data_IF_303473534171
#
_entry.id   IF_303473534171
#
_cell.length_a   1.000
_cell.length_b   1.000
_cell.length_c   1.000
_cell.angle_alpha   90.00
_cell.angle_beta   90.00
_cell.angle_gamma   90.00
#
_symmetry.space_group_name_H-M   'P 1'
#
loop_
_entity.id
_entity.type
_entity.pdbx_description
1 polymer ?
#
# COMPACT_ATOMS: atom_id res chain seq x y z
N UNK A 1 -3.22 4.63 27.24
CA UNK A 1 -3.10 3.04 26.30
C UNK A 1 -3.25 2.68 25.04
N UNK A 2 -2.50 2.26 24.67
CA UNK A 2 -2.04 1.88 23.07
C UNK A 2 -3.26 1.64 22.27
N UNK A 3 -3.50 2.07 20.99
CA UNK A 3 -4.93 2.03 20.19
C UNK A 3 -5.22 0.35 19.63
N UNK A 4 -6.07 -0.27 19.86
CA UNK A 4 -6.21 -1.28 18.67
C UNK A 4 -5.60 -1.40 17.42
N UNK A 5 -4.96 -2.61 16.90
CA UNK A 5 -4.56 -2.80 15.92
C UNK A 5 -5.43 -4.03 15.06
N UNK A 6 -5.66 -3.52 13.95
CA UNK A 6 -6.71 -4.25 13.45
C UNK A 6 -6.22 -4.55 11.83
N UNK A 7 -5.81 -6.01 11.48
CA UNK A 7 -5.23 -6.97 10.19
C UNK A 7 -6.58 -6.82 9.85
N UNK A 8 -6.01 -6.41 8.36
CA UNK A 8 -6.69 -6.79 6.74
C UNK A 8 -5.83 -7.20 6.04
N UNK A 9 -6.58 -8.45 5.58
CA UNK A 9 -5.63 -9.36 4.37
C UNK A 9 -6.45 -9.35 3.01
N UNK A 10 -6.14 -8.13 2.15
CA UNK A 10 -6.80 -8.13 0.48
C UNK A 10 -8.51 -7.57 1.13
N UNK A 11 -8.19 -6.53 2.18
CA UNK A 11 -9.80 -6.13 2.36
C UNK A 11 -10.87 -6.44 0.89
N UNK A 12 -10.94 -6.26 0.08
CA UNK A 12 -11.18 -5.51 -1.14
C UNK A 12 -11.47 -6.77 -1.80
N UNK A 13 -10.67 -7.61 -1.87
CA UNK A 13 -10.68 -8.88 -2.80
C UNK A 13 -11.74 -9.55 -3.13
N UNK A 14 -12.40 -9.47 -4.43
CA UNK A 14 -13.92 -9.76 -5.27
C UNK A 14 -14.51 -9.12 -5.02
N UNK A 15 -14.81 -8.14 -4.70
CA UNK A 15 -15.48 -6.96 -4.52
C UNK A 15 -15.85 -5.92 -5.79
N UNK A 16 -16.71 -5.80 -5.84
CA UNK A 16 -17.07 -5.12 -7.65
C UNK A 16 -16.81 -3.70 -6.70
N UNK A 17 -16.82 -3.06 -8.02
CA UNK A 17 -16.20 -1.11 -7.83
C UNK A 17 -17.19 -0.30 -6.64
N UNK A 18 -18.25 -0.61 -6.69
CA UNK A 18 -19.06 -0.28 -5.50
C UNK A 18 -18.80 -0.25 -4.24
N UNK A 19 -18.42 -1.53 -4.15
CA UNK A 19 -18.38 -2.45 -2.81
C UNK A 19 -16.58 -2.26 -2.30
N UNK A 20 -15.89 -2.29 -3.13
CA UNK A 20 -14.98 -1.50 -2.95
C UNK A 20 -14.47 0.08 -2.34
N UNK A 21 -15.23 1.05 -2.99
CA UNK A 21 -15.77 1.88 -2.50
C UNK A 21 -16.18 1.94 -1.47
N UNK A 22 -17.08 1.68 -0.98
CA UNK A 22 -17.65 1.37 0.44
C UNK A 22 -16.47 1.17 1.89
N UNK A 23 -16.13 -0.34 1.14
CA UNK A 23 -15.22 -0.53 2.13
C UNK A 23 -14.01 0.16 2.40
N UNK A 24 -13.59 0.82 1.21
CA UNK A 24 -11.95 1.84 1.63
C UNK A 24 -12.62 3.22 2.72
N UNK A 25 -14.02 3.26 2.05
CA UNK A 25 -14.28 4.69 3.06
C UNK A 25 -14.00 4.30 4.49
N UNK A 26 -14.87 3.08 4.72
CA UNK A 26 -14.82 2.33 6.07
C UNK A 26 -13.32 2.33 6.84
N UNK A 27 -12.64 1.52 6.06
CA UNK A 27 -10.88 1.58 6.54
C UNK A 27 -10.54 2.71 6.59
N UNK A 28 -10.58 4.24 5.56
CA UNK A 28 -10.19 5.35 6.27
C UNK A 28 -10.73 5.78 7.35
N UNK A 29 -11.93 5.94 7.46
CA UNK A 29 -13.00 6.32 8.71
C UNK A 29 -12.59 5.51 9.94
N UNK A 30 -11.81 3.80 9.67
CA UNK A 30 -11.60 3.60 10.90
C UNK A 30 -10.84 3.67 11.59
N UNK A 31 -9.56 4.21 10.31
CA UNK A 31 -7.89 4.28 10.53
C UNK A 31 -7.95 5.29 11.37
N UNK A 32 -9.08 6.49 11.40
CA UNK A 32 -8.87 7.58 12.55
C UNK A 32 -8.62 7.53 13.79
N UNK A 33 -8.98 5.94 14.18
CA UNK A 33 -9.24 6.08 15.44
C UNK A 33 -8.20 4.84 16.16
N UNK A 34 -7.45 3.99 15.46
CA UNK A 34 -7.40 2.67 15.27
C UNK A 34 -5.73 2.48 14.34
N UNK A 35 -5.35 1.74 14.88
CA UNK A 35 -4.21 1.42 13.62
C UNK A 35 -4.45 0.67 12.76
N UNK A 36 -4.35 0.39 11.57
CA UNK A 36 -4.62 -0.43 10.24
C UNK A 36 -3.50 -1.12 9.85
N UNK A 37 -3.18 -2.02 9.95
CA UNK A 37 -2.62 -2.71 8.62
C UNK A 37 -2.82 -3.04 7.50
N UNK A 38 -2.51 -2.98 6.48
CA UNK A 38 -3.30 -3.98 5.21
C UNK A 38 -2.22 -4.45 4.58
N UNK A 39 -2.38 -5.59 4.17
CA UNK A 39 -2.05 -6.45 3.13
C UNK A 39 -2.69 -6.54 1.53
N UNK A 40 -1.86 -6.02 1.00
CA UNK A 40 -2.75 -5.96 -0.48
C UNK A 40 -1.97 -6.01 -1.45
N UNK A 41 -2.11 -6.44 -2.85
CA UNK A 41 -1.51 -6.79 -4.24
C UNK A 41 -2.01 -5.15 -5.38
N UNK A 42 -3.02 -4.65 -4.37
CA UNK A 42 -3.09 -3.81 -5.28
C UNK A 42 -2.66 -2.28 -5.10
N UNK A 43 -2.01 -2.09 -5.49
CA UNK A 43 -1.03 -0.76 -5.27
C UNK A 43 -2.03 0.41 -5.61
N UNK A 44 -2.76 0.60 -6.12
CA UNK A 44 -3.95 1.61 -6.73
C UNK A 44 -4.83 2.23 -5.08
N UNK A 45 -5.12 0.51 -4.48
CA UNK A 45 -5.82 0.59 -3.32
C UNK A 45 -4.87 1.75 -2.15
N UNK A 46 -3.59 0.89 -1.80
CA UNK A 46 -2.28 1.47 -0.99
C UNK A 46 -2.50 2.76 -1.09
N UNK A 47 -2.43 3.56 -2.37
CA UNK A 47 -2.45 5.15 -2.42
C UNK A 47 -3.46 5.72 -2.15
N UNK A 48 -4.45 4.77 -2.10
CA UNK A 48 -5.98 5.51 -1.78
C UNK A 48 -5.98 6.01 -0.28
N UNK A 49 -5.94 4.43 0.71
CA UNK A 49 -6.20 4.32 1.81
C UNK A 49 -5.18 4.37 3.18
N UNK A 50 -3.99 4.30 2.23
CA UNK A 50 -2.92 4.38 3.45
C UNK A 50 -2.20 5.38 3.23
N UNK A 51 -1.66 5.80 4.50
CA UNK A 51 -0.32 6.63 4.90
C UNK A 51 0.30 6.86 5.17
N UNK A 52 0.91 5.24 5.23
CA UNK A 52 2.59 4.64 4.84
C UNK A 52 2.19 3.40 4.61
N UNK A 53 3.44 3.48 3.80
CA UNK A 53 3.57 2.08 2.43
C UNK A 53 5.00 1.38 2.58
N UNK A 54 4.95 0.16 2.98
CA UNK A 54 5.95 -0.43 2.93
C UNK A 54 5.70 -1.42 1.58
N UNK A 55 6.86 -1.43 0.74
CA UNK A 55 7.05 -2.56 -0.09
C UNK A 55 8.12 -3.46 -0.08
N UNK A 56 7.57 -5.24 -0.39
CA UNK A 56 8.21 -5.91 -0.18
C UNK A 56 8.18 -6.66 -1.06
N UNK A 57 9.50 -7.16 -1.67
CA UNK A 57 9.33 -8.06 -2.90
C UNK A 57 10.58 -9.04 -2.41
N UNK A 58 10.54 -10.38 -2.39
CA UNK A 58 10.97 -11.68 -2.26
C UNK A 58 11.79 -11.24 -0.63
N UNK A 59 10.74 -11.19 0.02
CA UNK A 59 11.07 -11.71 1.20
C UNK A 59 12.06 -9.81 1.75
N UNK A 60 12.02 -8.91 0.94
CA UNK A 60 13.55 -7.67 1.60
C UNK A 60 12.14 -6.51 1.29
N UNK A 61 12.68 -5.83 2.15
CA UNK A 61 11.83 -4.45 2.04
C UNK A 61 12.39 -3.39 1.30
N UNK A 62 11.68 -2.79 0.23
CA UNK A 62 12.35 -2.23 -0.79
C UNK A 62 12.04 -0.92 -0.63
N UNK A 63 11.18 -0.45 -0.26
CA UNK A 63 11.06 0.99 0.31
C UNK A 63 9.30 0.80 1.76
N UNK A 64 9.71 1.91 2.55
CA UNK A 64 9.12 2.47 3.55
C UNK A 64 8.73 3.90 3.76
N UNK A 65 7.96 4.39 3.77
CA UNK A 65 7.42 5.50 3.87
C UNK A 65 6.43 5.94 3.72
N UNK A 66 6.08 7.18 3.39
CA UNK A 66 4.79 7.60 2.78
C UNK A 66 4.59 7.75 1.05
N UNK A 67 3.15 7.53 0.60
CA UNK A 67 3.43 7.84 -0.81
C UNK A 67 4.53 9.12 -1.41
N UNK A 68 3.93 10.00 -1.01
CA UNK A 68 5.44 10.84 -1.35
C UNK A 68 6.44 10.49 -0.87
N UNK A 69 7.03 10.14 0.06
CA UNK A 69 8.19 10.08 0.27
C UNK A 69 9.11 9.24 -1.10
N UNK A 70 7.75 7.49 -1.23
CA UNK A 70 8.56 7.00 -2.13
C UNK A 70 8.34 7.49 -3.67
N UNK A 71 7.69 8.31 -3.98
CA UNK A 71 7.63 8.62 -5.17
C UNK A 71 8.63 9.64 -5.44
N UNK A 72 9.05 10.32 -4.60
CA UNK A 72 10.21 11.36 -4.29
C UNK A 72 11.65 10.03 -4.89
N UNK A 73 11.41 9.53 -4.02
CA UNK A 73 12.74 8.38 -3.27
C UNK A 73 13.40 7.82 -5.15
N UNK A 74 12.05 7.44 -5.73
CA UNK A 74 12.06 6.53 -6.78
C UNK A 74 12.16 7.50 -8.25
N UNK A 75 11.57 8.75 -8.31
CA UNK A 75 11.47 9.79 -9.24
C UNK A 75 10.30 9.23 -10.13
N UNK A 76 9.10 8.77 -9.53
CA UNK A 76 8.03 8.15 -10.21
C UNK A 76 6.66 8.97 -9.65
N UNK A 77 5.48 8.78 -10.82
CA UNK A 77 4.59 9.08 -10.21
C UNK A 77 3.35 8.45 -10.01
N UNK A 78 3.64 7.33 -9.51
CA UNK A 78 2.51 6.58 -8.92
C UNK A 78 3.92 5.06 -8.47
N UNK A 79 2.79 4.67 -7.52
CA UNK A 79 3.34 3.32 -6.54
C UNK A 79 3.52 1.89 -7.46
N UNK A 80 2.95 1.75 -8.65
CA UNK A 80 3.07 0.57 -9.43
C UNK A 80 4.50 1.19 -10.16
N UNK A 81 4.94 2.59 -11.03
CA UNK A 81 5.81 2.44 -11.38
C UNK A 81 6.91 2.43 -10.38
N UNK A 82 6.92 2.81 -8.98
CA UNK A 82 7.95 2.98 -7.77
C UNK A 82 8.15 1.27 -7.89
N UNK A 83 7.20 0.41 -7.42
CA UNK A 83 7.62 -0.88 -7.48
C UNK A 83 8.12 -1.33 -8.56
N UNK A 84 7.75 -1.03 -10.05
CA UNK A 84 8.68 -2.21 -10.90
C UNK A 84 10.34 -1.47 -11.14
N UNK A 85 10.32 0.02 -10.85
CA UNK A 85 11.62 0.41 -10.72
C UNK A 85 12.63 -0.27 -9.65
N UNK A 86 12.09 -0.62 -8.12
CA UNK A 86 12.48 -1.19 -6.98
C UNK A 86 12.88 -1.80 -7.70
N UNK A 87 12.30 -3.07 -8.21
CA UNK A 87 12.45 -4.66 -8.33
C UNK A 87 13.15 -4.98 -9.63
N UNK A 88 13.03 -3.83 -10.68
CA UNK A 88 13.72 -4.40 -11.87
C UNK A 88 15.25 -4.67 -11.73
N UNK A 89 15.47 -3.72 -10.53
CA UNK A 89 17.32 -3.22 -10.23
C UNK A 89 17.69 -4.62 -10.91
N UNK A 90 17.14 -6.18 -10.63
CA UNK A 90 18.33 -7.20 -10.35
C UNK A 90 18.31 -7.73 -11.43
N UNK A 91 17.11 -7.37 -12.89
CA UNK A 91 16.78 -7.85 -14.02
C UNK A 91 17.56 -7.10 -15.07
N UNK A 92 18.16 -6.27 -15.08
CA UNK A 92 18.36 -5.15 -15.79
C UNK A 92 20.21 -5.67 -16.45
N UNK A 93 20.46 -6.49 -15.90
CA UNK A 93 21.83 -6.57 -17.07
C UNK A 93 21.36 -8.22 -17.01
N UNK A 94 20.26 -8.53 -17.13
CA UNK A 94 20.12 -9.99 -17.70
C UNK A 94 20.35 -9.69 -19.32
#
# INVERSE_FOLDING_TARGET
>A
SNPPILLLDEPTDGLDPNQKEHIRRQISELGRHKTILISTHLLDEAETVCNRIILIDRGAVKADGTLEDILLQTKTSGLEEAFKKLTAGGKKHA
#
